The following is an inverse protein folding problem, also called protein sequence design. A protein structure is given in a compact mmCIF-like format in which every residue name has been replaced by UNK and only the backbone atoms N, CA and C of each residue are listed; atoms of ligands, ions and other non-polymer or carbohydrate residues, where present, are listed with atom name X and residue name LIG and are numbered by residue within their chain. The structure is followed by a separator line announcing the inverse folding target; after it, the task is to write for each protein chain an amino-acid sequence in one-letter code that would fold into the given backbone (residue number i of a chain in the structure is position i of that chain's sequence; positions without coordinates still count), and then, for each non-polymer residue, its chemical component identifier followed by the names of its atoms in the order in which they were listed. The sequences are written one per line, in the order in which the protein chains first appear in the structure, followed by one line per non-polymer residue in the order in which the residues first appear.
data_IF_558430841740
#
_entry.id   IF_558430841740
#
_cell.length_a   1.000
_cell.length_b   1.000
_cell.length_c   1.000
_cell.angle_alpha   90.00
_cell.angle_beta   90.00
_cell.angle_gamma   90.00
#
_symmetry.space_group_name_H-M   'P 1'
#
loop_
_entity.id
_entity.type
_entity.pdbx_description
1 polymer ?
#
# COMPACT_ATOMS: atom_id res chain seq x y z
N UNK A 1 -4.68 15.54 -24.29
CA UNK A 1 -4.62 14.13 -23.00
C UNK A 1 -3.89 15.32 -22.08
N UNK A 2 -4.03 14.85 -20.51
CA UNK A 2 -3.84 15.83 -19.39
C UNK A 2 -2.10 15.45 -19.73
N UNK A 3 -1.23 16.99 -19.57
CA UNK A 3 -0.05 17.30 -20.03
C UNK A 3 0.47 15.74 -18.89
N UNK A 4 0.26 15.79 -17.47
CA UNK A 4 1.04 15.54 -16.35
C UNK A 4 0.96 13.52 -16.96
N UNK A 5 0.11 13.07 -17.41
CA UNK A 5 -0.15 11.52 -17.94
C UNK A 5 0.55 11.03 -18.62
N UNK A 6 0.74 12.02 -19.94
CA UNK A 6 1.69 11.90 -20.97
C UNK A 6 3.06 11.72 -20.68
N UNK A 7 3.43 13.05 -19.81
CA UNK A 7 4.66 13.12 -19.29
C UNK A 7 5.19 12.11 -18.50
N UNK A 8 3.87 11.41 -17.58
CA UNK A 8 4.26 9.98 -17.04
C UNK A 8 4.22 8.72 -17.46
N UNK A 9 3.83 9.01 -18.75
CA UNK A 9 3.75 7.78 -19.86
C UNK A 9 5.17 8.19 -20.77
N UNK A 10 5.79 9.31 -20.70
CA UNK A 10 6.72 9.19 -21.57
C UNK A 10 8.24 8.99 -20.74
N UNK A 11 8.27 9.51 -19.39
CA UNK A 11 9.26 9.58 -18.52
C UNK A 11 9.18 7.69 -17.91
N UNK A 12 8.02 6.97 -18.00
CA UNK A 12 8.00 5.63 -17.69
C UNK A 12 8.99 4.43 -18.71
N UNK A 13 8.66 5.38 -20.03
CA UNK A 13 9.15 4.59 -21.49
C UNK A 13 10.48 4.99 -21.86
N UNK A 14 10.93 5.65 -21.56
CA UNK A 14 11.67 6.52 -22.29
C UNK A 14 12.97 7.00 -21.40
N UNK A 15 12.76 6.83 -20.24
CA UNK A 15 14.30 7.27 -18.82
C UNK A 15 14.38 6.31 -18.25
N UNK A 16 14.60 6.26 -17.31
CA UNK A 16 15.35 5.16 -15.83
C UNK A 16 14.58 5.44 -14.67
N UNK A 17 13.35 5.01 -15.25
CA UNK A 17 11.82 4.66 -14.33
C UNK A 17 11.98 3.95 -13.06
N UNK A 18 12.38 2.89 -13.43
CA UNK A 18 12.25 1.85 -11.88
C UNK A 18 13.55 2.03 -11.19
N UNK A 19 14.69 3.18 -11.73
CA UNK A 19 15.85 3.30 -10.84
C UNK A 19 15.43 4.55 -10.16
N UNK A 20 14.82 5.35 -11.00
CA UNK A 20 13.94 6.54 -10.16
C UNK A 20 12.87 6.44 -9.06
N UNK A 21 12.46 5.79 -9.53
CA UNK A 21 10.98 5.32 -8.49
C UNK A 21 11.93 4.12 -7.44
N UNK A 22 12.86 3.84 -7.36
CA UNK A 22 13.67 3.13 -6.09
C UNK A 22 13.81 4.39 -5.65
N UNK A 23 14.19 5.44 -5.69
CA UNK A 23 14.40 6.58 -4.65
C UNK A 23 13.46 6.54 -3.89
N UNK A 24 12.38 6.53 -4.35
CA UNK A 24 10.51 7.00 -3.76
C UNK A 24 10.32 5.85 -3.22
N UNK A 25 10.66 4.29 -3.48
CA UNK A 25 10.16 2.77 -2.91
C UNK A 25 11.09 2.48 -3.20
N UNK A 26 12.41 2.38 -2.22
CA UNK A 26 13.35 1.60 -1.72
C UNK A 26 12.98 0.34 -1.33
N UNK A 27 13.77 -0.75 -2.12
CA UNK A 27 13.38 -2.01 -1.38
C UNK A 27 14.18 -2.10 -0.41
N UNK A 28 13.57 -2.07 0.83
CA UNK A 28 14.27 -2.58 2.06
C UNK A 28 15.03 -4.01 1.95
N UNK A 29 15.88 -4.05 2.20
CA UNK A 29 16.89 -5.85 2.28
C UNK A 29 16.17 -6.21 3.62
N UNK A 30 14.94 -6.65 3.26
CA UNK A 30 13.98 -7.13 4.55
C UNK A 30 14.66 -8.42 5.54
N UNK A 31 15.52 -7.88 6.54
CA UNK A 31 15.20 -8.87 7.68
C UNK A 31 14.36 -10.11 7.68
N UNK A 32 15.33 -11.11 8.21
CA UNK A 32 14.20 -12.34 8.91
C UNK A 32 12.75 -11.40 9.86
N UNK A 33 11.65 -12.04 9.53
CA UNK A 33 10.46 -11.28 10.53
C UNK A 33 10.91 -12.39 11.98
N UNK A 34 10.98 -11.39 12.41
CA UNK A 34 10.99 -12.01 14.31
C UNK A 34 9.56 -12.41 14.50
N UNK A 35 9.93 -13.57 14.78
CA UNK A 35 8.44 -14.89 15.55
C UNK A 35 8.58 -14.43 17.04
N UNK A 36 7.46 -14.47 17.50
CA UNK A 36 7.30 -14.13 18.65
C UNK A 36 8.11 -15.96 19.51
N UNK A 37 9.05 -16.15 20.24
CA UNK A 37 9.75 -16.65 20.75
C UNK A 37 8.85 -18.35 21.80
N UNK A 38 7.81 -17.91 22.54
CA UNK A 38 6.89 -18.49 23.67
C UNK A 38 6.37 -19.48 22.38
N UNK A 39 5.42 -18.27 21.34
CA UNK A 39 4.43 -18.91 20.22
C UNK A 39 5.25 -19.68 19.78
N UNK A 40 6.48 -20.02 19.15
CA UNK A 40 7.31 -20.74 18.08
C UNK A 40 7.93 -22.02 18.81
N UNK A 41 7.87 -21.85 19.94
CA UNK A 41 8.16 -22.96 20.91
C UNK A 41 7.32 -23.40 21.17
N UNK A 42 5.95 -22.91 21.49
CA UNK A 42 4.76 -23.97 21.14
C UNK A 42 4.23 -24.91 19.85
N UNK A 43 4.18 -23.73 18.52
CA UNK A 43 4.55 -24.40 17.21
C UNK A 43 5.70 -26.11 17.46
N UNK A 44 6.76 -25.30 18.07
CA UNK A 44 7.84 -26.78 18.02
C UNK A 44 7.19 -28.16 18.31
N UNK A 45 6.85 -27.62 19.50
CA UNK A 45 6.80 -28.63 20.68
C UNK A 45 5.00 -29.75 20.21
N UNK A 46 3.81 -28.67 19.46
CA UNK A 46 2.76 -29.67 18.39
C UNK A 46 3.27 -30.22 17.87
N UNK A 47 4.14 -29.58 16.65
CA UNK A 47 4.90 -30.64 15.73
C UNK A 47 5.41 -31.76 16.03
N UNK A 48 6.20 -31.68 17.40
CA UNK A 48 7.20 -32.85 17.65
C UNK A 48 5.96 -33.80 18.01
N UNK A 49 5.04 -33.37 18.81
CA UNK A 49 4.21 -34.16 19.47
C UNK A 49 3.26 -35.06 18.18
N UNK A 50 2.77 -34.43 17.15
CA UNK A 50 2.26 -34.73 16.26
C UNK A 50 0.41 -34.39 16.60
N UNK A 51 0.66 -32.83 17.39
CA UNK A 51 -0.77 -32.38 17.76
C UNK A 51 -1.15 -31.42 16.74
N UNK A 52 -1.97 -32.62 15.94
CA UNK A 52 -2.55 -31.10 14.73
C UNK A 52 -3.26 -29.81 14.93
N UNK A 53 -4.44 -30.31 16.24
CA UNK A 53 -4.84 -29.04 16.41
C UNK A 53 -3.96 -27.90 17.16
N UNK A 54 -3.29 -28.31 18.36
CA UNK A 54 -2.15 -26.97 18.48
C UNK A 54 -1.01 -26.79 17.98
N UNK A 55 -0.87 -27.16 16.62
CA UNK A 55 0.15 -26.96 15.87
C UNK A 55 -0.72 -25.68 14.93
N UNK A 56 -2.07 -26.26 14.24
CA UNK A 56 -2.48 -25.65 13.65
C UNK A 56 -2.49 -24.20 14.36
N UNK A 57 -3.46 -24.32 15.41
CA UNK A 57 -4.09 -23.17 16.23
C UNK A 57 -2.98 -22.18 16.63
N UNK A 58 -1.57 -22.92 17.20
CA UNK A 58 -0.73 -21.60 17.24
C UNK A 58 -0.18 -20.94 16.19
N UNK A 59 0.19 -21.94 14.54
CA UNK A 59 0.74 -21.30 13.68
C UNK A 59 -0.50 -20.12 13.09
N UNK A 60 -1.85 -20.45 12.71
CA UNK A 60 -2.93 -19.27 12.70
C UNK A 60 -2.60 -17.80 13.46
N UNK A 61 -2.15 -17.69 14.70
CA UNK A 61 -1.67 -16.78 15.38
C UNK A 61 -0.87 -15.70 15.19
N UNK A 62 0.44 -16.11 13.96
CA UNK A 62 1.48 -15.98 13.45
C UNK A 62 0.83 -14.63 12.62
N UNK A 63 1.52 -13.94 11.49
CA UNK A 63 1.41 -12.92 11.36
C UNK A 63 1.30 -13.45 9.65
N UNK A 64 2.22 -14.26 9.53
CA UNK A 64 2.07 -14.92 8.00
C UNK A 64 2.24 -16.90 8.44
N UNK A 65 1.01 -17.38 7.78
CA UNK A 65 0.76 -19.06 7.90
C UNK A 65 1.44 -19.70 6.25
N UNK A 66 2.55 -20.86 6.86
CA UNK A 66 3.43 -20.79 6.37
C UNK A 66 2.90 -21.82 4.61
N UNK A 67 1.72 -21.55 4.68
CA UNK A 67 0.89 -22.29 3.38
C UNK A 67 0.22 -21.54 3.16
N UNK A 68 0.07 -21.20 1.33
CA UNK A 68 -1.68 -20.46 0.76
C UNK A 68 -1.95 -21.65 0.75
N UNK A 69 -3.42 -21.60 1.60
CA UNK A 69 -4.44 -22.16 1.33
C UNK A 69 -5.79 -21.47 1.83
N UNK A 70 -6.92 -21.47 1.05
CA UNK A 70 -8.31 -20.73 1.13
C UNK A 70 -8.96 -20.72 2.42
N UNK A 71 -8.34 -22.06 3.40
CA UNK A 71 -9.14 -22.38 4.36
C UNK A 71 -8.44 -21.60 5.62
N UNK A 72 -7.34 -21.69 5.79
CA UNK A 72 -6.79 -20.86 6.61
C UNK A 72 -7.36 -19.39 6.77
N UNK A 73 -7.63 -18.56 6.03
CA UNK A 73 -8.03 -17.53 5.98
C UNK A 73 -9.53 -17.46 7.00
N UNK A 74 -10.28 -18.52 6.75
CA UNK A 74 -11.58 -18.70 7.19
C UNK A 74 -10.85 -19.41 9.09
N UNK A 75 -9.99 -20.44 9.09
CA UNK A 75 -9.73 -20.53 10.48
C UNK A 75 -9.15 -19.53 11.51
N UNK A 76 -8.45 -18.39 11.04
CA UNK A 76 -8.12 -17.00 10.90
C UNK A 76 -9.29 -16.22 12.02
N UNK A 77 -10.43 -15.97 11.60
CA UNK A 77 -11.05 -15.36 11.98
C UNK A 77 -12.13 -16.30 12.67
N UNK A 78 -12.58 -17.73 12.81
CA UNK A 78 -13.45 -17.99 13.53
C UNK A 78 -12.38 -19.22 13.85
N UNK A 79 -12.29 -19.07 15.38
CA UNK A 79 -11.71 -19.99 16.09
C UNK A 79 -11.88 -21.21 16.43
N UNK A 80 -13.27 -21.05 17.04
CA UNK A 80 -13.77 -22.53 17.13
C UNK A 80 -13.69 -23.62 15.77
N UNK A 81 -13.44 -22.48 14.47
CA UNK A 81 -13.59 -23.11 13.67
C UNK A 81 -12.97 -24.61 13.39
N UNK A 82 -11.79 -24.47 14.22
CA UNK A 82 -11.04 -26.40 14.20
C UNK A 82 -11.76 -27.35 14.86
N UNK A 83 -12.06 -26.71 16.02
CA UNK A 83 -13.29 -28.04 16.81
C UNK A 83 -14.05 -28.53 15.54
N UNK A 84 -14.93 -27.84 15.13
CA UNK A 84 -15.70 -28.35 14.03
C UNK A 84 -15.78 -28.93 12.31
N UNK A 85 -14.03 -28.66 12.56
CA UNK A 85 -13.53 -28.70 11.11
C UNK A 85 -12.39 -30.04 11.16
N UNK A 86 -12.27 -30.89 11.73
CA UNK A 86 -11.11 -31.86 12.26
C UNK A 86 -10.38 -32.38 10.99
N UNK A 87 -11.47 -32.83 10.43
CA UNK A 87 -10.33 -33.02 8.88
C UNK A 87 -9.48 -32.30 8.08
N UNK A 88 -10.47 -31.09 7.72
CA UNK A 88 -9.11 -29.84 7.16
C UNK A 88 -7.98 -29.53 8.38
N UNK A 89 -8.51 -29.14 9.58
CA UNK A 89 -6.88 -29.31 10.62
C UNK A 89 -6.14 -30.83 10.67
N UNK A 90 -6.62 -31.52 10.30
CA UNK A 90 -5.55 -32.73 9.94
C UNK A 90 -5.06 -33.16 8.25
N UNK A 91 -5.69 -32.48 7.20
CA UNK A 91 -5.33 -32.55 6.00
C UNK A 91 -4.35 -30.88 5.82
N UNK A 92 -4.43 -30.00 6.87
CA UNK A 92 -3.02 -29.04 6.82
C UNK A 92 -1.91 -29.47 7.54
N UNK A 93 -2.33 -29.97 8.60
CA UNK A 93 -1.14 -30.27 9.67
C UNK A 93 -0.45 -31.61 8.80
N UNK A 94 -1.11 -32.24 8.19
CA UNK A 94 -0.14 -33.61 7.15
C UNK A 94 0.86 -32.84 6.22
N UNK A 95 0.22 -31.56 5.49
CA UNK A 95 0.95 -31.07 4.78
C UNK A 95 2.21 -29.87 5.46
N UNK A 96 1.98 -29.50 6.75
CA UNK A 96 3.19 -29.37 7.44
C UNK A 96 3.79 -30.19 7.82
N UNK A 97 3.37 -31.30 7.87
CA UNK A 97 4.47 -32.32 8.65
C UNK A 97 5.50 -33.04 7.91
N UNK A 98 4.77 -32.96 6.14
CA UNK A 98 5.69 -33.02 4.81
C UNK A 98 6.70 -31.77 4.84
N UNK A 99 6.28 -30.84 5.12
CA UNK A 99 7.41 -29.83 4.71
C UNK A 99 8.76 -29.55 5.65
N UNK A 100 8.14 -29.97 6.73
CA UNK A 100 9.04 -30.06 7.65
C UNK A 100 9.23 -28.72 8.66
N UNK A 101 9.90 -28.73 9.79
CA UNK A 101 9.87 -27.74 10.72
C UNK A 101 10.31 -26.54 10.27
N UNK A 102 12.11 -26.19 9.25
CA UNK A 102 12.56 -25.78 9.31
C UNK A 102 12.04 -24.79 7.89
N UNK A 103 11.53 -25.56 7.19
CA UNK A 103 10.78 -24.98 6.06
C UNK A 103 9.61 -24.07 6.63
N UNK A 104 8.87 -24.17 7.78
CA UNK A 104 7.89 -23.47 8.36
C UNK A 104 8.23 -22.62 9.00
N UNK A 105 9.52 -22.71 9.87
CA UNK A 105 9.93 -21.17 10.43
C UNK A 105 10.15 -20.20 9.46
N UNK A 106 10.80 -20.82 8.52
CA UNK A 106 11.58 -19.56 7.07
C UNK A 106 10.11 -18.96 6.25
N UNK A 107 9.27 -20.10 6.27
CA UNK A 107 8.48 -19.14 5.53
C UNK A 107 7.22 -18.45 6.18
N UNK A 108 7.13 -18.63 8.20
CA UNK A 108 6.63 -17.72 8.28
C UNK A 108 7.23 -16.49 8.93
N UNK A 109 8.58 -16.56 9.14
CA UNK A 109 9.18 -15.22 9.20
C UNK A 109 9.98 -14.52 7.79
N UNK A 110 9.16 -15.39 6.68
CA UNK A 110 9.49 -14.44 5.37
C UNK A 110 9.16 -12.53 5.79
N UNK A 111 9.53 -11.97 5.49
CA UNK A 111 9.69 -10.52 5.56
C UNK A 111 8.16 -9.75 4.92
N UNK A 112 7.39 -9.05 5.48
CA UNK A 112 6.27 -8.23 4.98
C UNK A 112 6.45 -7.77 3.22
N UNK A 113 5.32 -8.83 2.91
CA UNK A 113 5.33 -8.18 0.88
C UNK A 113 5.58 -6.77 0.97
N UNK A 114 6.35 -6.88 0.12
CA UNK A 114 7.07 -5.38 -0.48
C UNK A 114 6.04 -4.37 -0.79
N UNK A 115 4.60 -4.87 -1.69
CA UNK A 115 3.10 -4.13 -1.90
C UNK A 115 2.64 -3.72 -0.34
N UNK A 116 2.89 -4.27 0.29
CA UNK A 116 2.20 -3.83 1.80
C UNK A 116 3.08 -2.61 2.68
N UNK A 117 4.25 -2.61 2.15
CA UNK A 117 5.06 -1.62 2.42
C UNK A 117 5.27 0.13 1.78
N UNK A 118 4.64 -0.28 0.55
CA UNK A 118 4.50 1.32 -0.45
C UNK A 118 4.02 2.37 0.65
N UNK A 119 3.26 2.18 0.80
CA UNK A 119 2.13 3.61 1.65
C UNK A 119 3.52 4.20 2.42
N UNK A 120 3.63 3.45 3.38
CA UNK A 120 5.17 4.35 4.85
C UNK A 120 6.11 4.91 3.47
N UNK A 121 6.95 4.27 3.01
CA UNK A 121 7.47 4.46 1.72
C UNK A 121 7.23 6.20 1.30
N UNK A 122 6.43 6.11 0.35
CA UNK A 122 6.23 7.39 0.17
C UNK A 122 5.89 8.26 1.11
N UNK A 123 5.32 8.24 2.24
CA UNK A 123 5.66 9.69 3.34
C UNK A 123 6.98 9.40 3.45
N UNK A 124 7.50 8.61 3.95
CA UNK A 124 9.62 8.32 4.21
C UNK A 124 10.03 9.47 3.19
N UNK A 125 9.41 9.35 2.16
CA UNK A 125 9.84 9.85 0.55
C UNK A 125 9.79 11.71 1.07
N UNK A 126 8.14 11.86 1.45
CA UNK A 126 7.82 13.29 1.45
C UNK A 126 8.33 13.32 2.61
N UNK A 127 8.32 13.29 4.10
CA UNK A 127 9.50 13.68 5.39
C UNK A 127 11.31 14.33 4.71
N UNK A 128 11.39 13.45 3.85
CA UNK A 128 12.71 13.41 3.25
C UNK A 128 13.31 15.32 2.78
N UNK A 129 12.15 15.66 2.49
CA UNK A 129 11.94 16.99 1.88
C UNK A 129 12.24 16.97 0.05
N UNK A 130 11.56 15.93 -0.34
CA UNK A 130 12.29 15.39 -1.75
C UNK A 130 11.34 16.41 -2.78
N UNK A 131 9.94 17.06 -2.07
CA UNK A 131 9.74 17.86 -3.18
C UNK A 131 9.95 19.23 -2.99
N UNK A 132 11.22 19.39 -2.32
CA UNK A 132 12.08 20.78 -2.09
C UNK A 132 11.23 21.84 -1.24
N UNK A 133 10.01 21.54 -0.09
CA UNK A 133 9.30 22.19 0.57
C UNK A 133 9.05 21.74 2.22
N UNK A 134 8.74 22.51 3.02
CA UNK A 134 8.69 22.22 4.74
C UNK A 134 7.55 21.42 4.34
N UNK A 135 7.87 20.20 5.51
CA UNK A 135 6.90 19.15 5.80
C UNK A 135 6.31 19.70 7.56
N UNK A 136 5.17 19.92 7.34
CA UNK A 136 4.67 20.95 8.54
C UNK A 136 3.62 20.20 9.02
N UNK A 137 3.71 19.81 10.54
CA UNK A 137 2.01 19.73 11.76
C UNK A 137 0.99 20.65 11.17
N UNK A 138 0.49 20.16 11.60
CA UNK A 138 -1.50 20.80 11.45
C UNK A 138 -1.35 22.28 11.20
N UNK A 139 -1.06 22.34 12.57
CA UNK A 139 -0.95 23.68 12.95
C UNK A 139 0.05 24.88 12.32
N UNK A 140 1.08 24.45 12.49
CA UNK A 140 2.30 25.32 11.37
C UNK A 140 1.70 25.08 10.16
N UNK A 141 1.18 24.68 9.34
CA UNK A 141 0.44 23.74 8.29
C UNK A 141 -0.22 25.04 7.94
N UNK A 142 -1.36 25.59 9.05
CA UNK A 142 -2.58 26.47 8.94
C UNK A 142 -1.84 27.92 8.90
N UNK A 143 -1.08 28.10 9.62
CA UNK A 143 -0.79 29.16 10.14
C UNK A 143 0.52 29.86 9.12
N UNK A 144 1.03 28.73 8.47
CA UNK A 144 2.49 29.48 7.90
C UNK A 144 2.51 30.28 6.74
N UNK A 145 2.41 30.91 5.59
CA UNK A 145 2.27 30.94 4.33
C UNK A 145 3.27 30.20 3.63
N UNK A 146 3.01 29.92 2.38
CA UNK A 146 3.88 29.19 1.53
C UNK A 146 3.70 27.81 0.67
N UNK A 147 4.52 27.37 0.34
CA UNK A 147 4.48 25.83 -0.16
C UNK A 147 4.45 24.91 0.86
N UNK A 148 3.57 24.27 1.10
CA UNK A 148 4.03 22.81 2.54
C UNK A 148 3.17 21.76 1.71
N UNK A 149 4.18 20.48 2.96
CA UNK A 149 3.46 19.88 2.88
C UNK A 149 2.72 19.47 4.38
N UNK A 150 1.62 18.63 4.39
CA UNK A 150 0.95 18.06 6.03
C UNK A 150 1.50 17.07 6.65
N UNK A 151 2.69 16.97 7.62
CA UNK A 151 2.87 16.32 8.47
C UNK A 151 1.71 15.50 9.52
N UNK A 152 1.14 14.66 9.11
CA UNK A 152 -0.04 13.96 9.73
C UNK A 152 0.01 12.64 9.43
N UNK A 153 -0.64 11.71 10.81
CA UNK A 153 -0.76 10.21 10.09
C UNK A 153 -2.17 10.05 9.33
N UNK A 154 -2.63 9.34 9.58
CA UNK A 154 -4.07 8.27 8.75
C UNK A 154 -5.01 9.51 8.99
N UNK A 155 -5.61 9.41 10.53
CA UNK A 155 -6.43 9.51 10.92
C UNK A 155 -6.70 11.43 10.94
N UNK A 156 -5.70 12.39 11.65
CA UNK A 156 -5.08 13.37 11.58
C UNK A 156 -5.21 13.93 10.21
N UNK A 157 -4.78 13.37 8.93
CA UNK A 157 -4.98 13.83 7.45
C UNK A 157 -6.62 14.02 7.35
N UNK A 158 -7.29 12.94 7.73
CA UNK A 158 -8.73 12.40 7.16
C UNK A 158 -9.49 13.74 8.05
N UNK A 159 -9.39 14.10 9.34
CA UNK A 159 -9.93 15.25 9.75
C UNK A 159 -9.36 16.57 9.68
N UNK A 160 -8.22 16.56 9.23
CA UNK A 160 -8.02 17.92 8.35
C UNK A 160 -8.77 18.22 6.84
N UNK A 161 -9.25 17.06 6.19
CA UNK A 161 -9.39 17.48 4.95
C UNK A 161 -11.09 17.41 5.44
N UNK A 162 -11.45 16.59 5.90
CA UNK A 162 -13.04 16.81 6.67
C UNK A 162 -13.56 18.51 7.00
N UNK A 163 -12.12 18.62 8.05
CA UNK A 163 -13.30 19.99 8.70
C UNK A 163 -12.25 20.91 7.74
N UNK A 164 -11.21 21.10 6.87
CA UNK A 164 -10.73 22.16 6.01
C UNK A 164 -11.33 22.28 4.42
N UNK A 165 -11.18 20.52 4.02
CA UNK A 165 -11.59 20.98 2.48
C UNK A 165 -12.92 19.76 1.92
N UNK A 166 -13.75 19.98 2.89
CA UNK A 166 -15.01 19.23 2.57
C UNK A 166 -15.07 17.91 2.06
N UNK A 167 -13.54 17.29 2.56
CA UNK A 167 -13.45 15.81 1.98
C UNK A 167 -14.52 14.80 2.84
N UNK A 168 -15.58 14.62 1.81
CA UNK A 168 -16.87 13.61 2.88
C UNK A 168 -16.42 12.02 2.10
N UNK A 169 -15.53 12.17 1.47
CA UNK A 169 -15.50 10.32 0.91
C UNK A 169 -14.80 9.29 2.00
N UNK A 170 -15.07 8.52 2.27
CA UNK A 170 -14.71 7.19 3.33
C UNK A 170 -12.99 7.07 3.58
N UNK A 171 -12.67 6.71 1.97
CA UNK A 171 -11.52 6.49 2.44
C UNK A 171 -10.10 7.81 2.64
N UNK A 172 -9.39 7.48 3.18
CA UNK A 172 -8.34 8.06 3.39
C UNK A 172 -7.25 8.82 2.54
N UNK A 173 -6.47 9.74 3.24
CA UNK A 173 -5.60 9.93 1.86
C UNK A 173 -4.30 9.83 2.23
N UNK A 174 -3.08 9.96 1.08
CA UNK A 174 -1.85 9.59 1.13
C UNK A 174 -1.08 10.85 1.19
N UNK A 175 -1.52 11.93 0.67
CA UNK A 175 -0.89 13.36 0.86
C UNK A 175 -1.90 14.66 1.01
N UNK A 176 -1.85 15.57 1.81
CA UNK A 176 -2.47 17.02 2.00
C UNK A 176 -1.13 17.71 1.49
N UNK A 177 -1.04 18.56 0.76
CA UNK A 177 -0.88 19.99 0.81
C UNK A 177 -0.77 21.31 0.23
N UNK A 178 0.04 22.17 0.24
CA UNK A 178 -0.85 23.47 -0.11
C UNK A 178 0.59 23.97 -1.21
N UNK A 179 0.02 24.26 -2.12
CA UNK A 179 1.36 25.33 -3.44
C UNK A 179 0.84 26.24 -3.73
N UNK A 180 1.06 27.39 -4.01
CA UNK A 180 0.69 28.65 -4.82
C UNK A 180 -0.81 28.88 -4.17
N UNK A 181 -0.93 28.65 -2.99
CA UNK A 181 -2.49 29.34 -2.42
C UNK A 181 -3.38 28.15 -2.51
N UNK A 182 -3.49 27.22 -3.55
CA UNK A 182 -4.24 26.29 -3.67
C UNK A 182 -3.70 24.68 -2.56
N UNK A 183 -4.91 24.36 -2.38
CA UNK A 183 -4.89 23.06 -1.10
C UNK A 183 -4.60 21.91 -2.26
N UNK A 184 -4.34 20.92 -2.14
CA UNK A 184 -3.98 19.68 -2.48
C UNK A 184 -4.12 18.41 -1.77
N UNK A 185 -4.88 17.02 -2.27
CA UNK A 185 -5.32 16.26 -1.98
C UNK A 185 -4.81 15.29 -2.81
N UNK A 186 -4.39 14.07 -2.51
CA UNK A 186 -4.51 12.66 -3.18
C UNK A 186 -3.68 11.43 -2.46
N UNK A 187 -4.09 10.50 -3.44
CA UNK A 187 -3.98 8.80 -3.12
C UNK A 187 -2.55 8.35 -3.72
N UNK A 188 -1.58 7.61 -2.82
CA UNK A 188 -0.59 7.22 -3.66
C UNK A 188 -0.50 5.70 -3.67
N UNK A 189 -0.01 5.17 -4.87
CA UNK A 189 -0.29 3.36 -5.02
C UNK A 189 0.55 3.59 -6.43
N UNK A 190 1.46 2.82 -5.65
CA UNK A 190 2.40 1.71 -6.79
C UNK A 190 2.05 0.33 -6.98
N UNK A 191 1.43 0.42 -8.88
CA UNK A 191 1.22 -0.42 -9.31
C UNK A 191 1.79 -1.71 -9.78
N UNK A 192 2.29 -2.96 -9.42
CA UNK A 192 3.33 -3.65 -9.77
C UNK A 192 2.78 -4.87 -10.75
N UNK A 193 1.63 -5.06 -10.94
CA UNK A 193 1.34 -5.88 -11.81
C UNK A 193 -0.21 -5.58 -12.31
N UNK A 194 -0.80 -6.17 -13.02
CA UNK A 194 -2.26 -6.20 -13.76
C UNK A 194 -3.38 -7.04 -12.97
N UNK A 195 -4.27 -6.51 -13.00
CA UNK A 195 -5.32 -7.41 -12.14
C UNK A 195 -5.42 -7.34 -10.44
N UNK A 196 -6.87 -8.02 -10.87
CA UNK A 196 -7.04 -8.52 -9.10
C UNK A 196 -7.02 -7.24 -7.98
N UNK A 197 -6.29 -7.01 -7.51
CA UNK A 197 -5.76 -6.37 -5.92
C UNK A 197 -5.40 -5.24 -6.59
N UNK A 198 -4.28 -4.96 -8.00
CA UNK A 198 -4.21 -3.73 -8.19
C UNK A 198 -5.20 -3.17 -9.25
N UNK A 199 -6.15 -3.62 -9.71
CA UNK A 199 -6.90 -3.02 -9.76
C UNK A 199 -8.14 -2.40 -8.82
N UNK A 200 -8.31 -2.66 -8.00
CA UNK A 200 -8.91 -2.48 -6.58
C UNK A 200 -8.24 -0.86 -5.55
N UNK A 201 -7.06 -1.18 -6.05
CA UNK A 201 -5.92 -0.11 -5.52
C UNK A 201 -6.25 1.18 -6.42
N UNK A 202 -6.15 0.82 -7.90
CA UNK A 202 -6.48 1.79 -9.01
C UNK A 202 -7.35 2.41 -9.03
N UNK A 203 -8.54 1.55 -9.00
CA UNK A 203 -10.14 2.20 -8.82
C UNK A 203 -10.09 2.88 -7.32
N UNK A 204 -9.86 2.79 -5.74
CA UNK A 204 -9.24 3.66 -4.91
C UNK A 204 -8.77 4.85 -5.14
N UNK A 205 -7.51 4.85 -5.80
CA UNK A 205 -7.25 6.33 -5.93
C UNK A 205 -7.65 7.18 -7.15
N UNK A 206 -9.06 6.41 -8.18
CA UNK A 206 -9.66 7.55 -8.94
C UNK A 206 -10.63 7.69 -8.49
N UNK A 207 -11.35 6.82 -7.27
CA UNK A 207 -12.26 7.62 -6.54
C UNK A 207 -11.96 8.78 -5.79
N UNK A 208 -11.03 8.66 -5.53
CA UNK A 208 -10.04 9.34 -4.33
C UNK A 208 -9.94 10.89 -5.30
N UNK A 209 -10.14 11.16 -6.55
CA UNK A 209 -10.05 12.38 -7.42
C UNK A 209 -11.49 12.48 -8.23
N UNK A 210 -11.98 11.31 -7.99
CA UNK A 210 -13.34 11.99 -8.12
C UNK A 210 -14.57 11.97 -7.30
N UNK A 211 -13.93 12.63 -6.02
CA UNK A 211 -15.02 12.47 -4.86
C UNK A 211 -15.33 14.37 -5.33
N UNK A 212 -16.75 14.33 -4.99
CA UNK A 212 -17.12 15.79 -5.19
C UNK A 212 -17.37 16.82 -4.19
N UNK A 213 -17.24 18.11 -4.64
CA UNK A 213 -17.49 19.22 -3.62
C UNK A 213 -16.15 19.23 -2.44
N UNK A 214 -14.73 18.66 -3.33
CA UNK A 214 -13.97 19.08 -2.47
C UNK A 214 -12.92 20.25 -2.82
N UNK A 215 -12.69 21.21 -1.78
CA UNK A 215 -12.10 22.55 -1.69
C UNK A 215 -10.33 22.00 -1.56
N UNK A 216 -10.42 21.78 -2.77
CA UNK A 216 -8.78 21.49 -3.47
C UNK A 216 -8.57 20.57 -4.50
N UNK A 217 -7.64 20.39 -5.06
CA UNK A 217 -6.97 19.73 -6.62
C UNK A 217 -6.79 18.81 -5.61
N UNK A 218 -7.22 17.49 -6.63
CA UNK A 218 -6.90 16.29 -6.76
C UNK A 218 -6.34 15.72 -7.61
N UNK A 219 -5.37 14.70 -6.75
CA UNK A 219 -4.29 14.30 -7.66
C UNK A 219 -4.41 12.69 -7.09
N UNK A 220 -4.04 11.33 -8.31
CA UNK A 220 -4.15 10.81 -8.12
C UNK A 220 -2.23 10.29 -8.33
N UNK A 221 -1.49 9.75 -7.34
CA UNK A 221 0.11 9.46 -7.91
C UNK A 221 0.05 8.24 -7.66
N UNK A 222 0.21 7.88 -8.98
CA UNK A 222 0.07 6.26 -9.65
C UNK A 222 1.36 6.40 -10.37
N UNK A 223 1.85 4.66 -9.77
CA UNK A 223 3.68 4.65 -10.20
C UNK A 223 3.15 3.09 -10.98
N UNK A 224 4.16 2.58 -11.60
CA UNK A 224 4.36 1.07 -12.02
C UNK A 224 3.93 0.90 -13.70
N UNK A 225 3.38 -0.10 -13.54
CA UNK A 225 2.74 -1.47 -14.74
C UNK A 225 1.71 -0.03 -15.57
N UNK A 226 1.02 0.57 -14.99
CA UNK A 226 0.15 1.65 -15.71
C UNK A 226 0.34 2.57 -17.13
N UNK A 227 1.62 3.01 -16.60
CA UNK A 227 2.23 3.52 -17.58
C UNK A 227 3.03 3.01 -19.27
N UNK A 228 2.81 1.34 -18.97
CA UNK A 228 3.01 0.37 -20.14
C UNK A 228 2.19 0.78 -21.22
N UNK A 229 3.05 1.27 -22.18
CA UNK A 229 2.28 1.23 -23.52
C UNK A 229 1.44 -0.30 -23.93
N UNK A 230 0.37 0.35 -23.82
CA UNK A 230 -1.06 -1.76 -24.61
C UNK A 230 -2.40 -1.60 -24.34
N UNK A 231 -2.20 -2.84 -24.63
CA UNK A 231 -3.86 -2.68 -24.44
C UNK A 231 -4.38 -3.22 -22.70
N UNK A 232 -3.93 -3.23 -21.73
CA UNK A 232 -4.09 -3.20 -20.52
C UNK A 232 -5.05 -1.95 -20.10
N UNK A 233 -5.89 -3.11 -18.97
CA UNK A 233 -7.16 -1.70 -18.70
C UNK A 233 -6.15 -0.60 -18.00
N UNK A 234 -5.46 -0.67 -17.35
CA UNK A 234 -5.28 0.90 -16.88
C UNK A 234 -4.47 1.46 -17.43
N UNK A 235 -3.86 1.37 -19.03
CA UNK A 235 -3.48 2.14 -19.60
C UNK A 235 -4.56 2.41 -20.59
N UNK A 236 -5.11 1.66 -20.51
CA UNK A 236 -6.33 2.20 -21.28
C UNK A 236 -7.09 2.81 -20.51
N UNK A 237 -7.65 3.13 -19.85
CA UNK A 237 -8.23 4.19 -19.00
C UNK A 237 -8.03 5.38 -18.62
N UNK A 238 -6.35 5.58 -18.45
CA UNK A 238 -5.89 6.82 -18.05
C UNK A 238 -5.92 7.46 -19.21
N UNK A 239 -5.52 6.74 -20.49
CA UNK A 239 -5.57 7.38 -21.56
C UNK A 239 -7.21 7.66 -22.62
N UNK A 240 -7.73 7.25 -22.64
CA UNK A 240 -9.18 7.63 -22.49
C UNK A 240 -10.26 7.99 -21.71
N UNK A 241 -10.77 7.03 -20.66
CA UNK A 241 -11.76 7.47 -19.43
C UNK A 241 -11.08 8.48 -18.70
N UNK A 242 -10.00 8.54 -18.52
CA UNK A 242 -9.22 9.53 -17.25
C UNK A 242 -8.68 10.39 -17.50
N UNK A 243 -8.32 10.53 -18.76
CA UNK A 243 -7.66 11.33 -19.80
C UNK A 243 -7.50 13.65 -19.72
N UNK A 244 -8.32 13.58 -18.87
CA UNK A 244 -8.46 14.33 -18.54
C UNK A 244 -7.89 15.06 -16.86
N UNK A 245 -8.12 13.79 -15.71
CA UNK A 245 -7.74 13.86 -14.90
C UNK A 245 -6.30 14.33 -13.98
N UNK A 246 -5.82 14.56 -12.78
CA UNK A 246 -4.91 14.35 -12.94
C UNK A 246 -4.21 13.53 -11.89
N UNK A 247 -3.41 12.41 -12.86
CA UNK A 247 -3.05 11.36 -13.17
C UNK A 247 -1.83 11.24 -13.24
N UNK A 248 -0.66 11.45 -12.19
CA UNK A 248 0.97 11.21 -12.85
C UNK A 248 1.59 10.66 -11.63
N UNK A 249 2.92 10.39 -12.24
CA UNK A 249 4.21 9.56 -11.43
C UNK A 249 4.71 10.30 -10.13
N UNK A 250 4.55 9.46 -9.34
CA UNK A 250 5.48 10.69 -8.25
C UNK A 250 6.63 10.87 -8.51
N UNK A 251 7.26 10.78 -9.61
CA UNK A 251 8.01 11.57 -10.64
C UNK A 251 8.24 12.74 -10.85
N UNK A 252 7.31 13.10 -11.20
CA UNK A 252 6.58 14.73 -11.75
C UNK A 252 5.95 15.27 -10.90
N UNK A 253 5.36 14.52 -9.75
CA UNK A 253 4.58 15.61 -9.02
C UNK A 253 5.37 16.75 -8.41
N UNK A 254 6.55 17.17 -8.07
CA UNK A 254 7.09 18.32 -7.91
C UNK A 254 6.57 18.85 -8.88
N UNK A 255 6.99 18.78 -10.14
CA UNK A 255 6.61 19.57 -11.06
C UNK A 255 5.66 19.96 -11.31
N UNK A 256 4.28 18.78 -11.14
CA UNK A 256 3.07 19.30 -11.20
C UNK A 256 2.58 20.46 -10.26
N UNK A 257 2.90 20.11 -8.83
CA UNK A 257 2.92 21.04 -7.86
C UNK A 257 2.98 22.31 -7.65
N UNK A 258 4.32 22.61 -8.52
CA UNK A 258 5.04 24.11 -8.43
C UNK A 258 4.40 24.97 -9.76
N UNK A 259 3.35 24.32 -10.58
CA UNK A 259 3.13 24.99 -12.09
C UNK A 259 1.48 24.90 -11.42
N UNK A 260 0.90 24.17 -10.16
CA UNK A 260 -0.51 24.94 -9.58
C UNK A 260 -0.86 26.28 -9.66
#
# INVERSE_FOLDING_TARGET
MNPWIQLSIDYANQRSYLDDLFKVYPTIPDGIRELDEKLWKNIKNSFKKKDNAGLIENLVKLNLFPIKDSYVAYLKRDRKAFERNPQIVARLAGRLYEMGLDTIYARCSEPKETNRQIGPLFRRWLSNKSLGVPYLKADEFLNKKGNAVLNAGDAEMMAFARKHLNYKHPKGLDFIARFNGKYVIGEAKFLTDFGGHQNAQFNDAIATIKAKNVNAVKVAILDGVLYIKGNNKMYRDITTRYKKENILSSLVLREFLFQL
#
